data_IF_025466373789
#
_entry.id   IF_025466373789
#
_cell.length_a   1.000
_cell.length_b   1.000
_cell.length_c   1.000
_cell.angle_alpha   90.00
_cell.angle_beta   90.00
_cell.angle_gamma   90.00
#
_symmetry.space_group_name_H-M   'P 1'
#
loop_
_entity.id
_entity.type
_entity.pdbx_description
1 polymer ?
#
# COMPACT_ATOMS: atom_id res chain seq x y z
N UNK A 1 60.81 -55.17 2.65
CA UNK A 1 60.66 -55.27 2.30
C UNK A 1 59.51 -54.17 1.79
N UNK A 2 59.23 -53.98 1.51
CA UNK A 2 58.24 -53.24 0.93
C UNK A 2 57.98 -52.25 0.99
N UNK A 3 57.77 -51.73 1.04
CA UNK A 3 57.26 -50.65 0.96
C UNK A 3 56.43 -50.06 0.31
N UNK A 4 56.55 -49.82 -0.04
CA UNK A 4 55.65 -48.94 -0.21
C UNK A 4 55.00 -48.28 -0.25
N UNK A 5 54.51 -47.63 -0.28
CA UNK A 5 54.08 -47.16 -0.97
C UNK A 5 53.14 -46.15 -0.62
N UNK A 6 53.31 -45.79 -1.15
CA UNK A 6 52.64 -45.30 -1.04
C UNK A 6 51.91 -44.40 -1.24
N UNK A 7 51.93 -44.25 -2.10
CA UNK A 7 51.34 -43.07 -2.36
C UNK A 7 50.15 -42.90 -2.72
N UNK A 8 50.14 -41.72 -2.92
CA UNK A 8 48.86 -41.45 -2.54
C UNK A 8 48.67 -40.80 -3.07
N UNK A 9 48.68 -40.43 -3.48
CA UNK A 9 47.69 -39.32 -3.97
C UNK A 9 47.29 -38.45 -4.27
N UNK A 10 46.70 -38.28 -3.93
CA UNK A 10 46.91 -37.46 -4.07
C UNK A 10 46.21 -36.80 -4.38
N UNK A 11 45.29 -36.35 -4.64
CA UNK A 11 44.76 -35.98 -5.49
C UNK A 11 43.66 -35.04 -5.34
N UNK A 12 44.16 -34.78 -4.37
CA UNK A 12 43.66 -34.37 -4.53
C UNK A 12 42.90 -33.26 -5.38
N UNK A 13 42.39 -33.17 -5.56
CA UNK A 13 42.53 -32.25 -5.54
C UNK A 13 41.72 -31.60 -5.74
N UNK A 14 41.19 -31.26 -5.95
CA UNK A 14 40.99 -31.12 -6.56
C UNK A 14 39.78 -29.94 -6.86
N UNK A 15 39.71 -30.64 -6.40
CA UNK A 15 38.87 -30.46 -6.57
C UNK A 15 38.24 -29.29 -6.29
N UNK A 16 38.21 -29.16 -6.02
CA UNK A 16 37.54 -28.26 -5.92
C UNK A 16 37.33 -27.35 -6.34
N UNK A 17 37.10 -27.52 -6.28
CA UNK A 17 36.47 -26.79 -6.55
C UNK A 17 36.11 -26.17 -7.27
N UNK A 18 35.60 -26.36 -7.05
CA UNK A 18 34.66 -26.16 -8.14
C UNK A 18 33.96 -25.53 -7.20
N UNK A 19 34.06 -25.53 -6.32
CA UNK A 19 33.10 -24.89 -6.44
C UNK A 19 32.85 -24.01 -6.22
N UNK A 20 33.43 -23.71 -6.72
CA UNK A 20 32.85 -22.84 -7.38
C UNK A 20 31.88 -22.28 -7.33
N UNK A 21 31.42 -22.55 -7.42
CA UNK A 21 31.10 -21.81 -7.48
C UNK A 21 29.82 -21.60 -7.49
N UNK A 22 30.10 -22.18 -7.98
CA UNK A 22 29.56 -21.80 -7.25
C UNK A 22 28.84 -20.97 -7.50
N UNK A 23 28.74 -20.68 -6.44
CA UNK A 23 28.52 -19.75 -6.02
C UNK A 23 27.71 -19.01 -6.23
N UNK A 24 28.24 -18.64 -6.79
CA UNK A 24 28.03 -18.23 -7.39
C UNK A 24 26.68 -17.76 -7.32
N UNK A 25 26.68 -18.15 -7.63
CA UNK A 25 25.52 -17.79 -7.95
C UNK A 25 24.59 -17.26 -8.03
N UNK A 26 24.59 -17.93 -6.86
CA UNK A 26 23.95 -17.23 -6.43
C UNK A 26 23.34 -16.30 -5.96
N UNK A 27 23.77 -16.44 -5.97
CA UNK A 27 23.92 -15.49 -5.58
C UNK A 27 23.32 -14.46 -6.13
N UNK A 28 23.38 -14.24 -6.57
CA UNK A 28 22.80 -13.03 -7.31
C UNK A 28 21.31 -13.13 -7.12
N UNK A 29 21.21 -13.99 -7.46
CA UNK A 29 19.66 -13.76 -7.52
C UNK A 29 18.75 -12.99 -6.90
N UNK A 30 19.17 -13.54 -5.78
CA UNK A 30 18.16 -13.16 -5.18
C UNK A 30 17.97 -11.61 -5.17
N UNK A 31 18.71 -10.87 -4.72
CA UNK A 31 19.20 -10.04 -4.82
C UNK A 31 18.48 -9.11 -5.89
N UNK A 32 18.12 -9.39 -6.98
CA UNK A 32 17.03 -8.81 -8.09
C UNK A 32 15.90 -8.59 -7.40
N UNK A 33 15.59 -9.43 -7.03
CA UNK A 33 14.08 -9.65 -6.36
C UNK A 33 13.29 -8.89 -5.68
N UNK A 34 14.59 -8.14 -5.09
CA UNK A 34 14.33 -7.36 -4.23
C UNK A 34 13.67 -5.77 -4.32
N UNK A 35 14.58 -5.46 -5.67
CA UNK A 35 14.58 -4.12 -5.98
C UNK A 35 13.45 -4.21 -7.28
N UNK A 36 12.48 -5.03 -7.06
CA UNK A 36 10.97 -4.59 -7.57
C UNK A 36 10.02 -3.86 -7.32
N UNK A 37 10.22 -4.13 -5.70
CA UNK A 37 9.05 -3.12 -5.35
C UNK A 37 8.70 -1.85 -6.06
N UNK A 38 7.68 -1.64 -6.67
CA UNK A 38 7.42 -0.25 -7.28
C UNK A 38 6.68 0.57 -5.99
N UNK A 39 7.19 1.44 -6.39
CA UNK A 39 7.38 2.71 -5.75
C UNK A 39 5.87 3.00 -5.54
N UNK A 40 5.18 3.12 -4.64
CA UNK A 40 3.61 3.76 -4.55
C UNK A 40 3.60 5.08 -5.71
N UNK A 41 1.90 4.91 -6.26
CA UNK A 41 1.93 6.10 -6.69
C UNK A 41 2.21 7.41 -6.51
N UNK A 42 2.53 8.32 -7.01
CA UNK A 42 2.67 9.68 -6.41
C UNK A 42 1.04 9.79 -6.10
N UNK A 43 0.94 10.47 -5.44
CA UNK A 43 -0.46 11.27 -4.26
C UNK A 43 -0.41 12.22 -6.01
N UNK A 44 -1.57 12.31 -6.56
CA UNK A 44 -2.41 13.52 -6.92
C UNK A 44 -2.43 14.20 -6.41
N UNK A 45 -1.36 15.47 -7.18
CA UNK A 45 -1.26 17.01 -7.18
C UNK A 45 -2.86 17.25 -6.52
N UNK A 46 -3.05 18.29 -5.49
CA UNK A 46 -3.95 18.81 -4.81
C UNK A 46 -4.18 19.96 -6.14
N UNK A 47 -6.01 19.59 -6.06
CA UNK A 47 -6.46 20.75 -7.11
C UNK A 47 -6.82 19.97 -8.92
N UNK A 48 -6.24 19.16 -8.93
CA UNK A 48 -6.37 18.18 -10.11
C UNK A 48 -7.28 17.09 -10.10
N UNK A 49 -8.90 17.36 -9.87
CA UNK A 49 -9.80 16.39 -9.52
C UNK A 49 -9.11 14.80 -9.43
N UNK A 50 -8.96 14.43 -8.77
CA UNK A 50 -8.01 13.09 -8.64
C UNK A 50 -9.06 12.36 -8.52
N UNK A 51 -9.11 11.04 -9.31
CA UNK A 51 -9.84 9.92 -9.44
C UNK A 51 -9.97 9.39 -8.33
N UNK A 52 -10.73 9.36 -7.41
CA UNK A 52 -10.90 8.40 -6.48
C UNK A 52 -11.22 7.03 -6.77
N UNK A 53 -10.30 6.14 -6.59
CA UNK A 53 -11.17 4.77 -6.60
C UNK A 53 -9.91 3.68 -5.68
N UNK A 54 -10.59 3.78 -4.59
CA UNK A 54 -10.03 3.08 -3.12
C UNK A 54 -11.19 2.06 -2.86
N UNK A 55 -12.72 2.53 -2.93
CA UNK A 55 -13.76 1.59 -2.90
C UNK A 55 -14.83 1.98 -3.73
N UNK A 56 -15.77 1.23 -4.36
CA UNK A 56 -16.91 1.24 -4.77
C UNK A 56 -18.26 1.02 -4.43
N UNK A 57 -18.57 0.87 -3.32
CA UNK A 57 -19.40 0.61 -2.46
C UNK A 57 -20.40 1.37 -1.53
N UNK A 58 -21.14 0.89 -0.94
CA UNK A 58 -21.60 2.10 -0.22
C UNK A 58 -22.43 1.52 1.60
N UNK A 59 -21.34 0.87 1.79
CA UNK A 59 -21.04 0.16 3.11
C UNK A 59 -20.73 1.20 4.05
N UNK A 60 -21.86 1.18 5.28
CA UNK A 60 -21.25 2.30 6.64
C UNK A 60 -20.03 2.58 6.89
N UNK A 61 -19.33 3.51 6.94
CA UNK A 61 -18.30 4.20 6.98
C UNK A 61 -18.53 5.07 8.11
N UNK A 62 -17.25 4.97 9.46
CA UNK A 62 -17.30 5.80 10.50
C UNK A 62 -16.19 6.01 11.01
N UNK A 63 -16.21 6.82 12.10
CA UNK A 63 -15.10 6.90 12.78
C UNK A 63 -14.12 5.37 13.12
N UNK A 64 -13.60 5.43 13.08
CA UNK A 64 -12.53 4.09 13.31
C UNK A 64 -11.84 3.35 12.57
N UNK A 65 -12.96 3.51 11.67
CA UNK A 65 -12.59 2.56 10.59
C UNK A 65 -11.22 2.65 9.44
N UNK A 66 -10.97 1.70 8.89
CA UNK A 66 -9.07 2.11 8.38
C UNK A 66 -9.54 1.52 6.90
N UNK A 67 -8.78 1.50 5.93
CA UNK A 67 -8.30 0.65 4.41
C UNK A 67 -9.15 1.43 3.86
N UNK A 68 -9.84 0.81 2.67
CA UNK A 68 -10.26 1.51 1.32
C UNK A 68 -11.14 2.42 1.61
N UNK A 69 -12.22 2.12 2.50
CA UNK A 69 -13.45 2.76 2.23
C UNK A 69 -13.22 4.01 3.17
N UNK A 70 -12.46 3.83 4.09
CA UNK A 70 -11.70 5.37 4.57
C UNK A 70 -11.00 6.36 3.82
N UNK A 71 -10.24 5.83 2.93
CA UNK A 71 -9.21 6.22 1.85
C UNK A 71 -10.18 6.68 1.19
N UNK A 72 -11.39 6.37 0.08
CA UNK A 72 -12.35 6.62 -0.37
C UNK A 72 -12.96 7.78 0.28
N UNK A 73 -13.50 7.47 0.79
CA UNK A 73 -14.50 8.70 1.94
C UNK A 73 -12.94 10.11 2.27
N UNK A 74 -12.26 10.01 2.34
CA UNK A 74 -11.03 11.10 2.53
C UNK A 74 -10.60 11.49 0.93
N UNK A 75 -10.82 10.71 0.17
CA UNK A 75 -10.34 11.38 -1.31
C UNK A 75 -11.49 11.97 -1.67
N UNK A 76 -12.81 11.52 -1.78
CA UNK A 76 -13.89 12.07 -2.48
C UNK A 76 -14.04 13.53 -1.79
N UNK A 77 -14.06 13.97 -0.23
CA UNK A 77 -13.89 14.92 0.74
C UNK A 77 -12.70 15.91 0.54
N UNK A 78 -11.82 15.47 -0.26
CA UNK A 78 -10.64 16.15 -0.73
C UNK A 78 -10.91 16.94 -1.94
N UNK A 79 -11.32 16.01 -2.65
CA UNK A 79 -11.78 16.95 -3.67
C UNK A 79 -12.94 17.68 -3.83
N UNK A 80 -13.55 18.03 -2.91
CA UNK A 80 -14.74 18.71 -2.30
C UNK A 80 -14.32 20.32 -1.60
N UNK A 81 -13.00 19.79 -1.12
CA UNK A 81 -12.34 20.70 -0.18
C UNK A 81 -13.01 20.94 1.22
N UNK A 82 -13.41 19.61 1.39
CA UNK A 82 -13.80 19.60 2.90
C UNK A 82 -12.24 18.55 3.65
N UNK A 83 -11.49 17.82 3.60
CA UNK A 83 -10.80 17.72 3.92
C UNK A 83 -9.38 17.71 2.92
N UNK A 84 -8.06 18.39 3.39
CA UNK A 84 -6.68 18.89 3.14
C UNK A 84 -6.28 17.25 2.68
N UNK A 85 -5.59 17.02 1.65
CA UNK A 85 -5.29 16.03 1.12
C UNK A 85 -4.00 15.37 1.85
N UNK A 86 -3.65 15.57 2.25
CA UNK A 86 -2.42 15.49 3.36
C UNK A 86 -3.27 14.53 4.42
N UNK A 87 -4.66 15.00 4.61
CA UNK A 87 -5.38 13.67 5.45
C UNK A 87 -6.01 12.59 4.80
N UNK A 88 -5.53 12.28 3.86
CA UNK A 88 -5.79 11.08 2.95
C UNK A 88 -5.00 10.10 3.57
N UNK A 89 -5.26 9.57 4.81
CA UNK A 89 -4.08 8.36 5.20
C UNK A 89 -5.06 6.87 5.25
N UNK A 90 -6.05 7.01 5.26
CA UNK A 90 -7.15 5.61 5.72
C UNK A 90 -7.36 5.26 6.67
N UNK A 91 -7.26 6.27 7.82
CA UNK A 91 -7.69 6.23 9.07
C UNK A 91 -8.79 6.93 9.00
N UNK A 92 -10.22 6.99 9.41
CA UNK A 92 -11.08 7.66 9.89
C UNK A 92 -10.80 7.91 11.34
N UNK A 93 -10.02 9.27 11.55
CA UNK A 93 -10.22 10.17 12.47
C UNK A 93 -10.87 11.23 12.85
N UNK A 94 -10.35 12.08 13.75
CA UNK A 94 -10.97 13.36 14.04
C UNK A 94 -11.40 14.30 13.12
N UNK A 95 -10.82 14.16 12.06
CA UNK A 95 -10.21 15.33 11.23
C UNK A 95 -11.06 14.93 10.02
N UNK A 96 -10.90 13.35 9.51
CA UNK A 96 -12.36 12.99 8.86
C UNK A 96 -13.94 13.02 9.13
N UNK A 97 -13.96 12.87 10.01
CA UNK A 97 -15.14 12.82 11.08
C UNK A 97 -15.73 14.15 10.40
N UNK A 98 -14.89 15.30 11.12
CA UNK A 98 -15.29 16.78 11.24
C UNK A 98 -15.76 17.12 9.82
N UNK A 99 -14.85 16.43 8.82
CA UNK A 99 -15.34 16.95 7.08
C UNK A 99 -16.66 16.15 7.15
N UNK A 100 -16.89 14.91 7.14
CA UNK A 100 -17.59 14.47 7.13
C UNK A 100 -19.12 15.14 7.50
N UNK A 101 -19.10 15.69 8.77
CA UNK A 101 -20.06 16.63 9.22
C UNK A 101 -20.19 17.81 8.84
N UNK A 102 -19.59 18.44 8.06
CA UNK A 102 -19.80 19.46 7.35
C UNK A 102 -20.15 19.46 5.81
N UNK A 103 -19.84 18.68 5.13
CA UNK A 103 -19.83 17.77 4.01
C UNK A 103 -21.63 17.49 3.83
N UNK A 104 -22.09 16.72 5.35
CA UNK A 104 -23.47 16.11 5.85
C UNK A 104 -24.55 17.82 5.81
N UNK A 105 -23.97 18.41 6.73
CA UNK A 105 -24.39 19.92 6.55
C UNK A 105 -24.55 20.97 5.31
N UNK A 106 -23.96 20.59 4.67
CA UNK A 106 -24.37 21.54 3.55
C UNK A 106 -24.96 20.60 2.35
N UNK A 107 -25.32 19.22 2.19
CA UNK A 107 -25.99 18.97 1.70
C UNK A 107 -27.06 18.32 2.22
N UNK A 108 -28.24 18.98 2.55
CA UNK A 108 -29.16 18.94 2.83
C UNK A 108 -30.00 17.95 2.19
N UNK A 109 -30.80 16.47 2.48
CA UNK A 109 -31.70 16.05 4.16
C UNK A 109 -30.50 15.15 4.79
N UNK A 110 -29.18 15.40 4.39
CA UNK A 110 -27.99 14.55 4.86
C UNK A 110 -28.26 15.09 6.54
N UNK A 111 -28.50 13.88 7.71
CA UNK A 111 -28.03 14.43 8.78
C UNK A 111 -26.30 14.66 9.11
N UNK A 112 -26.05 15.69 10.27
CA UNK A 112 -24.99 15.05 10.17
C UNK A 112 -24.28 14.74 11.49
N UNK A 113 -24.10 13.48 10.99
CA UNK A 113 -24.55 12.39 12.27
C UNK A 113 -22.43 11.99 12.06
N UNK A 114 -22.13 11.92 10.93
CA UNK A 114 -20.17 12.16 10.83
C UNK A 114 -20.46 10.57 10.29
N UNK A 115 -21.82 9.40 10.53
CA UNK A 115 -22.01 8.26 9.65
C UNK A 115 -22.01 8.35 8.30
N UNK A 116 -20.74 7.99 7.36
CA UNK A 116 -21.27 7.81 5.99
C UNK A 116 -21.64 6.32 5.52
N UNK A 117 -23.48 6.81 5.83
CA UNK A 117 -24.33 5.48 4.91
C UNK A 117 -24.74 5.67 3.35
N UNK A 118 -25.73 5.35 3.04
CA UNK A 118 -25.90 5.28 2.31
C UNK A 118 -26.20 6.15 0.89
N UNK A 119 -26.75 6.98 1.74
CA UNK A 119 -26.89 8.59 1.05
C UNK A 119 -26.09 9.23 1.33
N UNK A 120 -25.35 8.95 2.08
CA UNK A 120 -23.61 10.01 2.36
C UNK A 120 -22.94 9.37 1.04
N UNK A 121 -22.61 8.13 1.03
CA UNK A 121 -21.93 7.79 -0.18
C UNK A 121 -22.87 8.38 -1.65
N UNK A 122 -23.86 8.31 -1.47
CA UNK A 122 -24.60 8.90 -2.76
C UNK A 122 -24.29 10.42 -2.82
N UNK A 123 -24.37 10.93 -2.16
CA UNK A 123 -24.13 12.25 -2.31
C UNK A 123 -22.49 12.83 -2.64
N UNK A 124 -21.46 11.98 -1.70
CA UNK A 124 -20.02 12.16 -2.13
C UNK A 124 -19.69 11.83 -3.70
N UNK A 125 -20.58 10.82 -4.19
CA UNK A 125 -20.17 10.10 -5.43
C UNK A 125 -20.93 11.55 -6.62
N UNK A 126 -22.07 11.79 -6.12
CA UNK A 126 -22.59 12.85 -7.21
C UNK A 126 -22.64 14.54 -6.76
N UNK A 127 -21.55 14.41 -5.76
CA UNK A 127 -21.80 16.30 -5.53
C UNK A 127 -20.83 17.11 -6.39
#
# INVERSE_FOLDING_TARGET
MIRNAFRTPRTAGASALAVLTLAAALIAAPAASAAQQEPAPPLAPPGAGAVCAFYFGNEPTLYGDQGDRASEVQCLLANRRYLPWSEVDGTFGPTTLAAVQRFQADHPPLIPSGLVGPRTWSALWNA
#
